data_IF_858987165194
#
_entry.id   IF_858987165194
#
_cell.length_a   1.000
_cell.length_b   1.000
_cell.length_c   1.000
_cell.angle_alpha   90.00
_cell.angle_beta   90.00
_cell.angle_gamma   90.00
#
_symmetry.space_group_name_H-M   'P 1'
#
loop_
_entity.id
_entity.type
_entity.pdbx_description
1 polymer ?
#
# COMPACT_ATOMS: atom_id res chain seq x y z
N UNK A 1 -15.67 -17.90 -13.66
CA UNK A 1 -14.70 -17.45 -12.66
C UNK A 1 -14.83 -16.76 -12.03
N UNK A 2 -14.87 -16.41 -10.63
CA UNK A 2 -14.39 -15.50 -9.74
C UNK A 2 -13.34 -14.59 -10.37
N UNK A 3 -13.18 -13.26 -10.18
CA UNK A 3 -12.14 -12.50 -10.17
C UNK A 3 -11.36 -12.72 -9.05
N UNK A 4 -10.00 -12.86 -9.11
CA UNK A 4 -9.51 -13.28 -7.86
C UNK A 4 -9.13 -11.91 -7.35
N UNK A 5 -9.50 -11.32 -6.72
CA UNK A 5 -9.54 -9.61 -5.63
C UNK A 5 -8.03 -9.58 -5.21
N UNK A 6 -7.06 -9.18 -5.60
CA UNK A 6 -5.65 -8.54 -5.36
C UNK A 6 -5.50 -7.48 -4.18
N UNK A 7 -5.05 -7.83 -3.11
CA UNK A 7 -4.60 -6.46 -2.58
C UNK A 7 -4.04 -5.36 -3.05
N UNK A 8 -5.10 -4.15 -3.81
CA UNK A 8 -4.46 -3.21 -4.37
C UNK A 8 -4.45 -1.97 -3.41
N UNK A 9 -3.38 -1.06 -3.67
CA UNK A 9 -3.09 0.24 -3.05
C UNK A 9 -3.11 0.90 -4.36
N UNK A 10 -3.00 2.73 -4.32
CA UNK A 10 -3.21 3.19 -5.71
C UNK A 10 -3.16 4.53 -4.75
N UNK A 11 -2.42 5.40 -5.97
CA UNK A 11 -1.95 6.85 -5.31
C UNK A 11 -2.78 7.54 -6.84
N UNK A 12 -3.72 8.18 -6.58
CA UNK A 12 -4.24 8.89 -7.74
C UNK A 12 -3.70 10.33 -7.90
N UNK A 13 -3.71 10.70 -8.84
CA UNK A 13 -3.14 12.35 -9.53
C UNK A 13 -4.61 13.47 -9.37
N UNK A 14 -4.24 14.82 -10.08
CA UNK A 14 -5.58 15.72 -10.50
C UNK A 14 -4.63 15.69 -11.71
N UNK A 15 -6.65 15.64 -12.63
CA UNK A 15 -6.02 15.57 -14.10
C UNK A 15 -6.58 17.21 -14.44
N UNK A 16 -5.32 17.49 -15.37
CA UNK A 16 -6.25 18.55 -16.51
C UNK A 16 -6.39 18.30 -17.27
N UNK A 17 -7.29 18.52 -18.29
CA UNK A 17 -8.06 18.34 -20.00
C UNK A 17 -6.98 19.76 -20.41
N UNK A 18 -6.47 19.20 -21.55
CA UNK A 18 -6.14 20.70 -22.95
C UNK A 18 -6.35 19.96 -24.11
N UNK A 19 -7.25 20.85 -24.74
CA UNK A 19 -7.11 20.60 -26.24
C UNK A 19 -6.77 21.03 -26.70
N UNK A 20 -5.96 19.67 -28.00
CA UNK A 20 -4.30 19.89 -28.81
C UNK A 20 -5.18 19.44 -30.21
N UNK A 21 -5.89 19.96 -30.91
CA UNK A 21 -6.13 19.76 -32.21
C UNK A 21 -7.06 18.57 -32.34
N UNK A 22 -8.24 18.17 -31.37
CA UNK A 22 -9.38 17.49 -31.29
C UNK A 22 -8.80 15.58 -30.70
N UNK A 23 -8.09 15.88 -30.30
CA UNK A 23 -7.48 14.68 -29.81
C UNK A 23 -7.01 15.37 -28.37
N UNK A 24 -8.48 14.63 -27.30
CA UNK A 24 -8.21 14.25 -25.49
C UNK A 24 -6.84 13.53 -25.38
N UNK A 25 -5.90 14.14 -25.02
CA UNK A 25 -4.63 13.46 -24.57
C UNK A 25 -4.99 13.78 -23.16
N UNK A 26 -5.16 13.08 -22.12
CA UNK A 26 -5.19 12.99 -20.25
C UNK A 26 -3.46 12.91 -20.04
N UNK A 27 -3.11 13.87 -19.96
CA UNK A 27 -1.55 13.70 -19.49
C UNK A 27 -1.79 14.78 -18.18
N UNK A 28 -2.10 13.37 -16.96
CA UNK A 28 -1.75 13.79 -15.81
C UNK A 28 -0.33 13.88 -14.86
N UNK A 29 -0.32 15.40 -14.98
CA UNK A 29 0.54 15.98 -14.28
C UNK A 29 0.39 15.93 -12.61
N UNK A 30 0.70 14.67 -12.11
CA UNK A 30 0.52 15.05 -10.63
C UNK A 30 1.60 16.19 -10.26
N UNK A 31 1.03 16.58 -9.09
CA UNK A 31 1.61 17.76 -8.03
C UNK A 31 3.02 17.31 -7.02
N UNK A 32 3.14 16.15 -7.27
CA UNK A 32 4.72 15.47 -6.93
C UNK A 32 4.90 14.33 -7.58
N UNK A 33 6.10 13.86 -7.49
CA UNK A 33 6.62 12.38 -7.63
C UNK A 33 6.98 11.82 -6.20
N UNK A 34 7.05 10.33 -6.73
CA UNK A 34 8.24 9.35 -6.01
C UNK A 34 9.40 9.42 -6.03
N UNK A 35 10.39 9.85 -5.07
CA UNK A 35 11.48 9.79 -5.54
C UNK A 35 12.41 8.55 -4.94
N UNK A 36 11.79 8.53 -3.69
CA UNK A 36 12.05 7.20 -2.93
C UNK A 36 10.49 6.39 -2.12
N UNK A 37 10.13 5.45 -2.31
CA UNK A 37 8.99 4.84 -1.87
C UNK A 37 9.54 3.11 -1.50
N UNK A 38 9.15 2.71 -0.13
CA UNK A 38 9.06 1.69 0.29
C UNK A 38 7.77 1.09 0.56
N UNK A 39 7.10 -0.53 0.59
CA UNK A 39 6.58 -0.95 1.26
C UNK A 39 7.40 -1.95 1.72
N UNK A 40 6.60 -2.09 3.10
CA UNK A 40 7.34 -3.33 3.83
C UNK A 40 5.96 -4.00 4.82
N UNK A 41 5.76 -5.26 4.43
CA UNK A 41 4.62 -6.22 5.00
C UNK A 41 5.66 -7.20 5.53
N UNK A 42 5.24 -6.97 6.85
CA UNK A 42 5.81 -8.10 8.12
C UNK A 42 4.30 -9.12 8.28
N UNK A 43 4.95 -10.27 8.25
CA UNK A 43 3.47 -11.49 9.26
C UNK A 43 4.07 -12.18 10.30
N UNK A 44 3.55 -12.06 11.13
CA UNK A 44 3.38 -13.04 12.58
C UNK A 44 2.87 -14.67 12.67
N UNK A 45 3.17 -15.24 13.31
CA UNK A 45 2.21 -16.47 13.76
C UNK A 45 1.30 -16.31 14.05
N UNK A 46 0.53 -15.19 14.33
CA UNK A 46 -0.96 -15.35 14.85
C UNK A 46 -1.97 -14.57 14.10
N UNK A 47 -1.32 -14.67 12.88
CA UNK A 47 -2.09 -13.66 11.63
C UNK A 47 -2.14 -13.01 11.04
N UNK A 48 -1.37 -11.76 12.46
CA UNK A 48 -1.48 -10.51 12.04
C UNK A 48 -0.46 -10.28 11.02
N UNK A 49 -0.35 -8.77 10.49
CA UNK A 49 0.32 -8.52 9.49
C UNK A 49 0.42 -6.36 9.89
N UNK A 50 1.57 -6.34 9.80
CA UNK A 50 2.24 -4.88 10.12
C UNK A 50 2.31 -4.28 8.36
N UNK A 51 1.90 -3.30 8.35
CA UNK A 51 2.44 -2.76 6.92
C UNK A 51 3.14 -1.30 7.45
N UNK A 52 4.22 -1.23 6.71
CA UNK A 52 5.10 0.10 6.67
C UNK A 52 5.25 0.59 5.68
N UNK A 53 4.77 2.01 5.01
CA UNK A 53 5.13 2.79 3.60
C UNK A 53 6.17 3.80 4.35
N UNK A 54 6.52 4.21 3.63
CA UNK A 54 8.07 5.21 3.53
C UNK A 54 7.94 6.15 2.18
N UNK A 55 7.73 7.78 2.15
CA UNK A 55 7.74 8.03 0.83
C UNK A 55 8.83 9.18 1.10
N UNK A 56 9.35 9.67 -0.32
CA UNK A 56 10.27 10.45 -0.76
C UNK A 56 9.37 11.22 -1.73
N UNK A 57 8.49 12.85 -1.55
CA UNK A 57 7.64 13.12 -2.65
C UNK A 57 8.55 14.38 -3.09
N UNK A 58 8.92 14.79 -4.71
CA UNK A 58 9.34 15.76 -4.99
C UNK A 58 8.01 16.37 -5.30
N UNK A 59 7.89 17.59 -4.81
CA UNK A 59 6.80 18.55 -5.30
C UNK A 59 7.20 19.42 -6.34
N UNK A 60 5.97 19.28 -7.64
CA UNK A 60 6.25 20.14 -8.65
C UNK A 60 5.55 20.95 -8.79
N UNK A 61 4.38 20.82 -8.17
CA UNK A 61 3.22 21.89 -7.87
C UNK A 61 2.42 21.71 -6.84
N UNK A 62 2.81 22.70 -5.68
CA UNK A 62 2.69 22.70 -4.08
C UNK A 62 1.28 23.13 -4.01
N UNK A 63 0.47 23.82 -5.11
CA UNK A 63 -0.84 23.94 -4.63
C UNK A 63 -1.82 23.09 -5.31
N UNK A 64 -1.32 22.46 -6.14
CA UNK A 64 -2.13 20.79 -6.34
C UNK A 64 -1.74 19.88 -5.75
N UNK A 65 -0.94 19.76 -4.65
CA UNK A 65 -0.49 19.13 -3.69
C UNK A 65 -1.16 18.94 -2.09
N UNK A 66 -2.49 19.70 -2.50
CA UNK A 66 -3.31 19.94 -0.99
C UNK A 66 -3.66 18.77 -0.42
N UNK A 67 -3.84 17.92 -1.39
CA UNK A 67 -4.54 16.17 -0.77
C UNK A 67 -3.38 14.99 -1.54
N UNK A 68 -3.27 14.33 -0.83
CA UNK A 68 -2.36 12.88 -1.08
C UNK A 68 -3.38 11.22 -0.65
N UNK A 69 -4.01 11.09 -1.78
CA UNK A 69 -4.89 10.11 -2.02
C UNK A 69 -4.86 8.48 -1.71
N UNK A 70 -4.93 7.62 -0.98
CA UNK A 70 -4.47 6.17 -0.22
C UNK A 70 -5.57 5.63 -0.49
N UNK A 71 -5.67 4.32 -0.71
CA UNK A 71 -6.64 2.79 -0.48
C UNK A 71 -5.68 1.67 -0.16
N UNK A 72 -6.36 1.18 1.07
CA UNK A 72 -6.01 -0.40 0.95
C UNK A 72 -6.61 -1.05 1.28
N UNK A 73 -6.61 -2.30 0.48
CA UNK A 73 -7.82 -3.23 0.09
C UNK A 73 -7.25 -4.82 0.99
N UNK A 74 -7.91 -5.22 1.66
CA UNK A 74 -7.34 -6.39 2.49
C UNK A 74 -8.97 -7.53 2.20
N UNK A 75 -9.02 -7.09 0.97
CA UNK A 75 -10.28 -8.67 0.55
C UNK A 75 -9.65 -9.86 0.55
N UNK A 76 -8.92 -10.80 0.80
CA UNK A 76 -8.26 -11.79 0.83
C UNK A 76 -7.90 -11.98 2.46
N UNK A 77 -7.75 -10.70 3.37
CA UNK A 77 -7.30 -11.44 4.63
C UNK A 77 -8.51 -12.09 5.30
N UNK A 78 -7.91 -12.93 6.47
CA UNK A 78 -9.21 -13.77 7.20
C UNK A 78 -10.65 -13.09 6.84
N UNK A 79 -11.75 -14.60 6.94
CA UNK A 79 -12.98 -14.49 6.76
C UNK A 79 -13.68 -13.20 7.81
N UNK A 80 -13.04 -13.65 9.11
CA UNK A 80 -13.54 -12.63 10.81
C UNK A 80 -12.34 -11.16 9.96
N UNK A 81 -11.86 -10.78 9.36
CA UNK A 81 -11.15 -9.54 9.42
C UNK A 81 -12.46 -8.64 8.55
N UNK A 82 -12.15 -7.42 9.67
CA UNK A 82 -13.00 -6.32 9.27
C UNK A 82 -12.16 -5.41 9.35
N UNK A 83 -12.15 -4.38 8.68
CA UNK A 83 -11.53 -2.97 8.73
C UNK A 83 -12.23 -2.12 10.12
N UNK A 84 -11.56 -1.56 11.07
CA UNK A 84 -11.95 -0.56 12.13
C UNK A 84 -12.10 0.81 11.38
N UNK A 85 -13.12 1.58 10.81
CA UNK A 85 -12.91 2.78 11.07
C UNK A 85 -11.41 3.79 11.10
N UNK A 86 -11.03 4.55 10.47
CA UNK A 86 -9.80 5.37 10.20
C UNK A 86 -9.32 5.95 11.76
N UNK A 87 -10.91 6.64 12.22
CA UNK A 87 -10.76 7.32 13.36
C UNK A 87 -10.24 6.52 14.77
N UNK A 88 -10.84 5.52 14.35
CA UNK A 88 -10.43 4.60 15.60
C UNK A 88 -9.26 3.79 15.55
N UNK A 89 -8.91 3.84 14.47
CA UNK A 89 -7.63 3.36 13.93
C UNK A 89 -6.29 4.02 14.44
N UNK A 90 -6.71 5.44 14.76
CA UNK A 90 -5.84 6.45 14.89
C UNK A 90 -5.86 6.97 16.41
N UNK A 91 -6.60 6.21 16.86
CA UNK A 91 -7.29 6.56 18.69
C UNK A 91 -6.06 5.37 19.14
N UNK A 92 -5.51 4.69 18.31
CA UNK A 92 -4.78 3.49 19.31
C UNK A 92 -3.30 4.23 19.42
N UNK A 93 -2.52 3.88 20.37
CA UNK A 93 -1.08 4.49 21.00
C UNK A 93 -0.16 3.38 20.16
N UNK A 94 0.43 3.36 19.71
CA UNK A 94 1.74 3.32 18.95
C UNK A 94 2.58 2.00 19.53
N UNK A 95 2.29 1.80 20.80
CA UNK A 95 3.33 0.98 21.77
C UNK A 95 2.41 -0.52 21.80
N UNK A 96 1.13 -0.18 21.31
CA UNK A 96 0.38 -0.94 21.39
C UNK A 96 -0.11 -1.80 20.14
N UNK A 97 1.05 -1.39 18.67
CA UNK A 97 0.96 -1.79 17.30
C UNK A 97 1.21 -3.41 17.46
N UNK A 98 1.69 -4.07 18.38
CA UNK A 98 1.75 -5.14 18.19
C UNK A 98 0.60 -6.26 18.95
N UNK A 99 -0.28 -5.92 19.31
CA UNK A 99 -1.50 -6.39 20.06
C UNK A 99 -2.83 -5.78 19.44
N UNK A 100 -3.34 -4.78 18.85
CA UNK A 100 -3.99 -3.82 18.56
C UNK A 100 -4.09 -3.29 17.08
N UNK A 101 -5.47 -3.62 16.72
CA UNK A 101 -5.19 -3.05 15.03
C UNK A 101 -5.53 -1.02 15.51
N UNK A 102 -4.59 -0.52 14.76
CA UNK A 102 -3.98 0.80 14.30
C UNK A 102 -3.61 1.37 13.25
N UNK A 103 -3.55 2.60 13.21
CA UNK A 103 -2.94 3.26 12.15
C UNK A 103 -2.09 4.69 12.13
N UNK A 104 -1.10 4.68 12.12
CA UNK A 104 -0.42 6.10 12.44
C UNK A 104 0.55 6.71 11.35
N UNK A 105 1.20 7.86 11.01
CA UNK A 105 1.57 8.35 10.01
C UNK A 105 2.24 9.71 10.67
N UNK A 106 3.46 9.89 10.29
CA UNK A 106 4.41 11.01 10.45
C UNK A 106 5.05 12.01 9.12
N UNK A 107 5.30 13.19 9.30
CA UNK A 107 5.59 13.54 8.33
C UNK A 107 6.79 14.89 8.62
N UNK A 108 7.54 14.77 7.50
CA UNK A 108 8.38 16.10 8.06
C UNK A 108 7.61 17.68 8.34
N UNK A 109 8.72 17.55 9.15
CA UNK A 109 7.49 19.24 9.57
C UNK A 109 6.48 19.48 9.71
N UNK A 110 5.14 18.42 10.30
CA UNK A 110 4.19 18.20 9.88
C UNK A 110 3.56 19.02 8.76
N UNK A 111 3.32 18.82 7.70
CA UNK A 111 3.32 18.98 6.10
C UNK A 111 1.86 18.54 6.16
N UNK A 112 1.87 16.85 6.63
CA UNK A 112 0.58 16.13 6.62
C UNK A 112 -0.40 17.14 8.05
N UNK A 113 -1.28 17.62 7.48
CA UNK A 113 -1.71 17.61 8.88
C UNK A 113 -2.97 16.97 9.47
N UNK A 114 -3.91 16.29 8.77
CA UNK A 114 -5.18 15.29 8.84
C UNK A 114 -4.94 14.03 7.94
N UNK A 115 -5.02 13.12 8.48
CA UNK A 115 -5.33 11.91 7.54
C UNK A 115 -7.27 11.44 7.63
N UNK A 116 -7.92 11.71 6.73
CA UNK A 116 -9.40 11.84 6.94
C UNK A 116 -9.79 10.36 6.14
N UNK A 117 -10.79 9.34 6.37
CA UNK A 117 -11.67 8.67 5.62
C UNK A 117 -12.50 9.17 4.93
N UNK A 118 -12.31 8.69 3.49
CA UNK A 118 -12.84 9.47 2.68
C UNK A 118 -12.53 8.44 1.59
N UNK A 119 -14.33 8.25 1.15
CA UNK A 119 -14.14 7.05 -0.21
C UNK A 119 -14.71 7.47 -1.69
N UNK A 120 -13.88 7.38 -2.67
CA UNK A 120 -13.79 7.66 -4.12
C UNK A 120 -13.53 6.57 -4.57
N UNK A 121 -14.19 6.89 -6.17
CA UNK A 121 -13.81 6.21 -7.75
C UNK A 121 -12.82 6.30 -8.04
N UNK A 122 -12.25 5.67 -8.58
CA UNK A 122 -10.61 5.87 -9.18
C UNK A 122 -11.34 6.64 -11.11
N UNK A 123 -12.12 6.55 -11.36
CA UNK A 123 -13.21 7.67 -12.32
C UNK A 123 -13.27 8.63 -11.71
N UNK A 124 -13.82 9.33 -10.54
CA UNK A 124 -13.82 10.59 -10.43
C UNK A 124 -13.52 11.17 -8.29
N UNK A 125 -12.35 10.77 -8.88
CA UNK A 125 -11.68 11.47 -7.39
C UNK A 125 -12.20 12.92 -6.23
N UNK A 126 -13.35 13.24 -7.03
CA UNK A 126 -13.34 14.66 -6.36
C UNK A 126 -14.92 14.81 -5.33
N UNK A 127 -15.46 13.37 -5.85
CA UNK A 127 -16.72 13.26 -5.15
C UNK A 127 -16.64 11.65 -4.04
N UNK A 128 -17.45 12.18 -3.33
CA UNK A 128 -17.09 11.07 -2.36
C UNK A 128 -18.47 9.92 -2.71
N UNK A 129 -18.25 8.68 -2.80
CA UNK A 129 -18.79 7.46 -3.10
C UNK A 129 -18.42 6.58 -2.05
N UNK A 130 -19.58 6.37 -1.29
CA UNK A 130 -19.89 5.89 0.02
C UNK A 130 -20.46 4.15 -0.53
N UNK A 131 -20.50 4.08 -1.40
CA UNK A 131 -20.67 2.37 -2.26
C UNK A 131 -19.33 1.55 -1.88
N UNK A 132 -18.44 2.00 -2.20
CA UNK A 132 -16.82 1.53 -2.18
C UNK A 132 -16.32 1.62 -0.34
N UNK A 133 -17.88 1.70 0.95
CA UNK A 133 -17.48 2.01 2.07
C UNK A 133 -17.95 0.61 2.56
N UNK A 134 -16.64 -0.81 2.05
CA UNK A 134 -17.03 -2.41 2.49
C UNK A 134 -16.20 -2.47 3.96
N UNK A 135 -16.38 -3.73 4.51
CA UNK A 135 -15.53 -3.72 5.75
C UNK A 135 -13.74 -4.40 4.93
N UNK A 136 -13.97 -4.39 3.72
CA UNK A 136 -12.59 -4.93 3.34
C UNK A 136 -11.59 -4.03 2.67
N UNK A 137 -12.34 -2.70 2.51
CA UNK A 137 -11.60 -1.90 1.97
C UNK A 137 -11.28 -0.42 3.05
N UNK A 138 -10.13 -0.03 2.79
CA UNK A 138 -9.66 1.75 3.41
C UNK A 138 -9.48 2.58 2.53
N UNK A 139 -10.48 3.75 2.41
CA UNK A 139 -9.88 4.67 1.39
C UNK A 139 -9.73 6.12 2.27
N UNK A 140 -8.70 6.79 2.23
CA UNK A 140 -8.14 7.81 3.50
C UNK A 140 -7.45 8.98 2.44
N UNK A 141 -6.91 10.06 2.58
CA UNK A 141 -6.67 11.47 2.45
C UNK A 141 -5.88 11.91 3.37
N UNK A 142 -4.76 12.50 3.11
CA UNK A 142 -4.15 13.16 3.89
C UNK A 142 -4.07 14.67 3.31
N UNK A 143 -4.56 15.21 4.37
CA UNK A 143 -4.52 16.82 4.02
C UNK A 143 -3.50 17.33 4.22
N UNK A 144 -2.77 18.45 3.10
CA UNK A 144 -1.26 18.54 2.95
C UNK A 144 -1.87 20.18 3.38
N UNK A 145 -0.38 20.93 4.21
CA UNK A 145 -0.16 22.20 4.33
C UNK A 145 0.41 22.69 3.60
N UNK A 146 -0.34 23.45 2.27
CA UNK A 146 0.42 24.15 1.16
C UNK A 146 1.81 25.35 1.44
N UNK A 147 1.48 25.96 2.56
CA UNK A 147 2.24 26.54 3.20
C UNK A 147 3.66 26.28 4.04
N UNK A 148 3.55 24.60 4.10
CA UNK A 148 5.11 24.04 4.72
C UNK A 148 5.69 23.22 3.25
N UNK A 149 5.41 23.57 2.49
CA UNK A 149 5.72 22.66 1.05
C UNK A 149 5.89 23.40 -0.12
N UNK A 150 7.16 23.42 -1.06
CA UNK A 150 7.52 24.21 -1.53
C UNK A 150 7.95 23.62 -3.10
N UNK A 151 7.70 24.33 -4.11
CA UNK A 151 8.04 23.89 -5.61
C UNK A 151 9.77 23.20 -4.94
N UNK A 152 9.69 22.25 -6.22
CA UNK A 152 11.31 21.45 -6.21
C UNK A 152 11.79 21.52 -5.17
N UNK A 153 10.99 21.31 -3.93
CA UNK A 153 11.64 20.69 -2.59
C UNK A 153 11.03 19.33 -2.46
N UNK A 154 11.76 18.28 -1.51
CA UNK A 154 11.61 17.11 -1.03
C UNK A 154 10.98 17.22 0.10
N UNK A 155 10.18 16.35 0.45
CA UNK A 155 9.37 16.15 2.01
C UNK A 155 9.35 14.45 2.27
N UNK A 156 9.39 14.04 3.16
CA UNK A 156 9.29 12.27 3.62
C UNK A 156 8.11 12.52 4.88
N UNK A 157 7.25 11.63 3.89
CA UNK A 157 6.23 11.14 5.04
C UNK A 157 6.33 9.45 5.27
N UNK A 158 5.80 9.11 6.44
CA UNK A 158 5.39 7.45 6.53
C UNK A 158 4.49 7.14 7.25
N UNK A 159 3.70 5.68 6.89
CA UNK A 159 2.56 6.15 7.23
C UNK A 159 2.91 4.39 7.90
N UNK A 160 1.63 3.50 9.11
CA UNK A 160 2.05 2.55 9.67
C UNK A 160 1.06 2.00 10.14
N UNK A 161 0.03 0.81 9.72
CA UNK A 161 -0.56 -0.22 10.07
C UNK A 161 -0.25 -1.26 10.89
N UNK A 162 -1.47 -1.45 11.60
CA UNK A 162 -1.75 -3.04 12.28
C UNK A 162 -2.62 -3.76 12.26
N UNK A 163 -2.70 -5.28 11.34
CA UNK A 163 -4.52 -5.38 11.79
C UNK A 163 -3.99 -7.19 12.24
N UNK A 164 -4.39 -7.24 12.81
CA UNK A 164 -5.23 -8.59 13.91
C UNK A 164 -5.73 -9.50 12.37
N UNK A 165 -5.98 -11.19 12.17
CA UNK A 165 -5.98 -11.52 11.31
C UNK A 165 -5.80 -10.92 9.94
N UNK A 166 -4.94 -10.15 9.15
CA UNK A 166 -4.46 -9.84 7.83
C UNK A 166 -3.91 -10.85 7.24
N UNK A 167 -3.52 -12.08 7.89
CA UNK A 167 -3.46 -13.50 7.10
C UNK A 167 -4.23 -14.56 7.80
N UNK A 168 -4.82 -15.38 7.02
CA UNK A 168 -5.52 -16.97 7.56
C UNK A 168 -4.27 -17.67 8.10
N UNK A 169 -3.53 -17.04 9.01
CA UNK A 169 -2.80 -18.01 9.98
C UNK A 169 -2.64 -17.95 11.28
N UNK A 170 -2.32 -19.55 12.07
CA UNK A 170 -2.31 -19.66 13.43
C UNK A 170 -1.16 -20.56 13.58
N UNK A 171 -0.48 -19.83 14.30
CA UNK A 171 0.62 -20.80 15.01
C UNK A 171 1.84 -20.96 13.93
N UNK A 172 1.71 -20.11 12.85
CA UNK A 172 2.87 -19.92 11.86
C UNK A 172 2.23 -20.56 10.66
N UNK A 173 1.29 -21.89 10.33
CA UNK A 173 0.48 -21.86 9.59
C UNK A 173 -0.73 -21.97 8.80
N UNK A 174 -0.99 -22.88 7.78
CA UNK A 174 -2.29 -22.18 6.87
C UNK A 174 -3.42 -22.37 8.26
N UNK A 175 -4.54 -21.26 8.35
CA UNK A 175 -5.60 -21.57 8.75
C UNK A 175 -6.89 -22.11 8.44
N UNK A 176 -7.37 -23.06 7.70
CA UNK A 176 -7.93 -23.58 6.75
C UNK A 176 -9.48 -22.96 7.62
N UNK A 177 -9.98 -22.74 8.38
CA UNK A 177 -11.46 -22.50 8.97
C UNK A 177 -11.08 -20.73 9.26
N UNK A 178 -10.12 -20.12 8.78
CA UNK A 178 -9.78 -19.04 8.33
C UNK A 178 -9.95 -18.18 7.07
N UNK A 179 -9.86 -19.31 6.11
CA UNK A 179 -9.53 -18.67 4.40
C UNK A 179 -10.89 -18.02 4.26
N UNK A 180 -10.37 -17.13 3.48
CA UNK A 180 -11.99 -16.56 2.96
C UNK A 180 -12.56 -17.11 1.99
N UNK A 181 -11.51 -17.91 1.10
CA UNK A 181 -12.35 -18.49 -0.21
C UNK A 181 -11.11 -19.89 -0.60
N UNK A 182 -11.45 -20.73 -1.08
CA UNK A 182 -10.31 -21.83 -1.73
C UNK A 182 -10.31 -22.08 -3.14
N UNK A 183 -9.14 -22.21 -4.22
CA UNK A 183 -7.85 -22.32 -3.41
C UNK A 183 -7.51 -20.88 -3.16
N UNK A 184 -6.67 -20.65 -1.99
CA UNK A 184 -5.85 -19.50 -1.39
C UNK A 184 -4.87 -19.09 -1.98
N UNK A 185 -4.89 -17.83 -2.16
CA UNK A 185 -2.88 -17.39 -2.87
C UNK A 185 -2.05 -16.32 -1.87
N UNK A 186 -1.22 -16.82 -0.88
CA UNK A 186 -1.28 -15.49 -0.39
C UNK A 186 -0.30 -14.57 -0.96
N UNK A 187 -0.72 -13.36 -1.17
CA UNK A 187 0.09 -11.93 -1.87
C UNK A 187 -0.20 -11.07 -1.13
N UNK A 188 0.85 -10.07 -1.80
CA UNK A 188 1.03 -8.53 -1.58
C UNK A 188 0.97 -7.61 -2.39
N UNK A 189 0.56 -6.89 -2.94
CA UNK A 189 0.29 -5.90 -4.01
C UNK A 189 0.41 -4.76 -3.92
N UNK A 190 0.88 -3.38 -4.85
CA UNK A 190 0.92 -2.02 -4.63
C UNK A 190 0.79 -1.39 -6.24
N UNK A 191 0.38 -1.07 -6.50
CA UNK A 191 -0.18 -0.64 -7.34
C UNK A 191 -0.05 1.26 -7.58
N UNK A 192 0.95 1.51 -8.39
CA UNK A 192 1.08 3.08 -8.80
C UNK A 192 0.40 3.81 -9.68
N UNK A 193 -0.54 4.61 -10.05
CA UNK A 193 -0.66 5.88 -11.00
C UNK A 193 0.52 6.92 -10.27
N UNK A 194 1.72 6.88 -9.95
CA UNK A 194 2.79 8.07 -10.30
C UNK A 194 3.84 7.26 -10.72
N UNK A 195 4.92 8.35 -11.43
CA UNK A 195 6.38 8.17 -11.49
C UNK A 195 6.97 8.05 -10.12
N UNK A 196 7.62 6.58 -9.97
CA UNK A 196 8.36 6.19 -8.90
C UNK A 196 9.86 5.84 -9.46
N UNK A 197 10.77 7.11 -9.07
CA UNK A 197 12.44 6.78 -8.96
C UNK A 197 12.76 5.62 -8.55
N UNK A 198 12.55 5.19 -7.33
CA UNK A 198 13.12 4.16 -6.48
C UNK A 198 12.01 3.67 -5.46
N UNK A 199 11.39 2.36 -5.99
CA UNK A 199 10.81 1.77 -5.18
C UNK A 199 11.24 0.42 -4.50
N UNK A 200 11.27 0.20 -3.46
CA UNK A 200 12.03 -1.29 -2.46
C UNK A 200 10.60 -1.73 -1.85
N UNK A 201 10.67 -3.27 -2.33
CA UNK A 201 9.63 -3.99 -1.82
C UNK A 201 9.93 -5.23 -0.62
N UNK A 202 9.57 -4.66 0.34
CA UNK A 202 9.62 -5.55 1.43
C UNK A 202 8.85 -6.78 1.79
N UNK A 203 9.00 -7.96 1.85
CA UNK A 203 8.19 -8.92 2.48
C UNK A 203 9.19 -9.49 3.67
N UNK A 204 8.68 -9.59 4.81
CA UNK A 204 9.16 -10.34 6.14
C UNK A 204 8.26 -11.26 6.43
N UNK A 205 8.96 -12.31 7.27
CA UNK A 205 8.10 -13.62 8.22
C UNK A 205 8.58 -13.48 9.21
N UNK A 206 7.97 -13.55 10.45
CA UNK A 206 8.82 -13.78 11.52
C UNK A 206 9.23 -14.95 11.80
N UNK A 207 10.20 -15.78 12.62
CA UNK A 207 10.48 -16.82 12.08
C UNK A 207 10.04 -17.94 12.39
N UNK A 208 9.17 -18.52 12.36
CA UNK A 208 8.24 -19.33 12.87
C UNK A 208 7.27 -19.25 11.64
N UNK A 209 7.19 -18.54 10.60
CA UNK A 209 6.18 -18.72 9.64
C UNK A 209 7.15 -19.35 8.28
N UNK A 210 7.33 -20.03 7.75
CA UNK A 210 8.10 -20.66 6.61
C UNK A 210 7.35 -20.64 5.05
N UNK A 211 7.87 -19.59 4.85
CA UNK A 211 7.31 -19.38 3.29
C UNK A 211 8.20 -19.55 2.77
N UNK A 212 7.77 -20.36 1.53
CA UNK A 212 8.26 -20.97 0.00
C UNK A 212 7.66 -20.58 -0.98
N UNK A 213 8.19 -20.90 -2.23
CA UNK A 213 8.30 -20.42 -3.66
C UNK A 213 7.79 -18.75 -3.73
N UNK A 214 8.38 -18.04 -2.87
CA UNK A 214 8.19 -16.63 -3.47
C UNK A 214 8.66 -16.26 -4.56
N UNK A 215 7.36 -15.60 -5.40
CA UNK A 215 7.78 -14.78 -6.53
C UNK A 215 7.23 -13.66 -6.74
N UNK A 216 7.92 -12.52 -7.53
CA UNK A 216 7.71 -11.32 -7.80
C UNK A 216 7.41 -10.92 -9.29
N UNK A 217 6.25 -10.20 -9.48
CA UNK A 217 5.52 -10.06 -10.92
C UNK A 217 5.73 -8.24 -10.78
N UNK A 218 5.84 -8.28 -11.98
CA UNK A 218 6.05 -6.40 -12.42
C UNK A 218 5.04 -6.35 -13.26
N UNK A 219 3.68 -5.85 -13.29
CA UNK A 219 3.02 -5.84 -14.70
C UNK A 219 2.94 -3.95 -14.75
N UNK A 220 3.31 -3.83 -16.11
CA UNK A 220 3.28 -2.27 -17.14
C UNK A 220 2.54 -2.24 -17.74
N UNK A 221 1.26 -1.36 -18.04
CA UNK A 221 0.32 -1.52 -18.79
C UNK A 221 -0.44 -2.72 -19.46
N UNK A 222 -0.67 -3.32 -18.53
CA UNK A 222 -1.11 -4.54 -18.47
C UNK A 222 -0.50 -5.60 -19.62
N UNK A 223 1.24 -5.44 -19.34
CA UNK A 223 2.17 -6.15 -19.74
C UNK A 223 2.78 -6.71 -18.25
N UNK A 224 3.33 -8.01 -18.11
CA UNK A 224 3.75 -8.79 -16.98
C UNK A 224 4.98 -8.58 -17.53
N UNK A 225 5.91 -8.60 -16.49
CA UNK A 225 7.60 -9.55 -16.02
C UNK A 225 8.10 -9.43 -15.24
N UNK A 226 8.55 -10.84 -15.19
CA UNK A 226 9.16 -11.67 -13.63
C UNK A 226 9.86 -10.53 -13.44
N UNK A 227 10.32 -10.85 -11.78
CA UNK A 227 11.49 -10.10 -11.59
C UNK A 227 11.78 -10.75 -10.41
N UNK A 228 13.50 -11.10 -10.15
CA UNK A 228 14.23 -11.36 -9.19
C UNK A 228 14.25 -10.98 -7.86
N UNK A 229 13.55 -11.75 -6.97
CA UNK A 229 13.71 -10.54 -5.40
C UNK A 229 14.92 -11.30 -4.80
N UNK A 230 15.63 -10.25 -4.64
CA UNK A 230 16.59 -10.31 -3.55
C UNK A 230 16.47 -10.87 -2.18
N UNK A 231 17.16 -12.08 -1.56
CA UNK A 231 17.04 -12.32 -0.44
C UNK A 231 17.97 -11.51 0.72
N UNK A 232 17.78 -11.30 1.66
CA UNK A 232 18.28 -10.96 2.51
C UNK A 232 17.98 -11.51 3.92
N UNK A 233 19.13 -12.57 3.64
CA UNK A 233 19.07 -13.61 5.30
C UNK A 233 19.99 -12.85 6.38
N UNK A 234 20.91 -11.50 6.17
CA UNK A 234 21.40 -11.27 7.29
C UNK A 234 21.42 -10.90 8.21
N UNK A 235 21.82 -11.91 9.21
CA UNK A 235 21.54 -11.37 10.70
C UNK A 235 20.47 -11.21 11.41
N UNK A 236 19.13 -11.52 10.78
CA UNK A 236 17.72 -11.07 11.86
C UNK A 236 17.61 -12.63 12.31
N UNK A 237 17.72 -12.72 13.42
CA UNK A 237 17.30 -13.91 13.97
C UNK A 237 15.45 -13.99 14.44
N UNK A 238 15.03 -12.95 14.32
CA UNK A 238 13.58 -12.59 14.20
C UNK A 238 13.02 -12.59 13.04
N UNK A 239 13.35 -12.54 12.04
CA UNK A 239 13.11 -12.22 10.72
C UNK A 239 13.32 -12.77 9.39
N UNK A 240 12.88 -13.28 9.02
CA UNK A 240 13.53 -13.78 7.21
C UNK A 240 12.78 -12.81 6.43
N UNK A 241 13.67 -12.02 5.52
CA UNK A 241 13.02 -10.74 4.82
C UNK A 241 13.59 -11.02 3.39
N UNK A 242 12.80 -10.62 2.18
CA UNK A 242 12.73 -10.74 0.79
C UNK A 242 12.34 -9.10 0.16
N UNK A 243 13.16 -8.60 -0.20
CA UNK A 243 13.46 -7.20 -1.11
C UNK A 243 13.25 -7.59 -2.85
N UNK A 244 12.22 -6.55 -3.00
CA UNK A 244 12.81 -6.71 -4.98
C UNK A 244 12.53 -4.73 -4.90
N UNK A 245 13.72 -4.74 -5.52
CA UNK A 245 14.24 -3.26 -5.97
C UNK A 245 13.84 -3.20 -6.96
N UNK A 246 13.30 -1.62 -7.53
CA UNK A 246 12.78 -0.76 -8.91
C UNK A 246 13.48 -0.04 -8.86
N UNK A 247 14.02 1.01 -10.15
CA UNK A 247 14.23 2.22 -10.58
C UNK A 247 13.05 2.74 -11.95
N UNK A 248 13.21 3.42 -11.92
CA UNK A 248 12.08 4.65 -12.76
C UNK A 248 10.94 3.52 -13.06
N UNK A 249 10.25 3.76 -12.04
CA UNK A 249 8.86 3.14 -12.60
C UNK A 249 7.67 4.23 -13.32
N UNK A 250 6.90 3.93 -14.31
CA UNK A 250 6.43 4.71 -14.81
C UNK A 250 4.86 4.39 -14.29
N UNK A 251 3.88 5.02 -14.50
CA UNK A 251 2.02 5.38 -14.45
C UNK A 251 1.40 3.67 -14.65
N UNK A 252 0.39 3.43 -14.22
CA UNK A 252 0.12 2.27 -14.02
C UNK A 252 0.52 0.90 -14.07
N UNK A 253 1.40 0.54 -13.04
CA UNK A 253 2.26 -0.13 -12.38
C UNK A 253 1.60 -1.10 -11.60
N UNK A 254 2.13 -2.36 -11.54
CA UNK A 254 1.76 -2.98 -10.28
C UNK A 254 2.88 -4.07 -10.03
N UNK A 255 2.92 -4.13 -8.94
CA UNK A 255 3.92 -4.92 -8.02
C UNK A 255 3.42 -5.90 -7.24
N UNK A 256 3.22 -7.43 -7.52
CA UNK A 256 2.56 -8.49 -6.45
C UNK A 256 4.22 -9.12 -6.01
N UNK A 257 3.69 -9.54 -4.66
CA UNK A 257 4.67 -10.62 -4.67
C UNK A 257 3.99 -11.74 -3.87
N UNK A 258 4.12 -13.28 -4.05
CA UNK A 258 3.24 -13.67 -4.06
C UNK A 258 4.05 -14.80 -3.85
N UNK A 259 3.40 -15.89 -2.42
CA UNK A 259 4.21 -17.13 -1.39
C UNK A 259 3.81 -18.30 -1.40
N UNK A 260 4.06 -19.05 -0.89
CA UNK A 260 3.33 -20.14 0.09
C UNK A 260 3.77 -20.25 1.29
N UNK A 261 3.04 -20.67 2.23
CA UNK A 261 3.20 -21.46 3.49
C UNK A 261 3.27 -22.49 3.78
N UNK A 262 4.27 -23.29 4.28
CA UNK A 262 4.17 -24.51 4.39
C UNK A 262 3.08 -25.25 5.21
N UNK A 263 2.27 -26.10 5.15
CA UNK A 263 1.56 -26.48 5.88
C UNK A 263 2.10 -27.08 7.47
#
# INVERSE_FOLDING_TARGET
MPDINIFKFDLSAIKYEFDIGGKFVSKEIKSYEYLDYSKHVTLYPDGRGIIIHTYEILTKDKCGCSEIFRKLDLSDAAKAFKFPRLEKLKSTDLKNRFTHDGFWYESDNNFITSAEERYWSDSNFHEEDKSLDTDKHLRWVYKVNTGKIENGKTYKFNDFFSFKDMFPITGGVVDKAKLPYEPYEFSSCCTYNCKVKNMTYIISFERDIKASSLTCEYTANGLSYPKTIETEKENNYIYQKYIAKYKNLRYNNNIKISWDIQE
#
